data_IF_152122909660
#
_entry.id   IF_152122909660
#
_cell.length_a   1.000
_cell.length_b   1.000
_cell.length_c   1.000
_cell.angle_alpha   90.00
_cell.angle_beta   90.00
_cell.angle_gamma   90.00
#
_symmetry.space_group_name_H-M   'P 1'
#
loop_
_entity.id
_entity.type
_entity.pdbx_description
1 polymer ?
#
# COMPACT_ATOMS: atom_id res chain seq x y z
N UNK A 1 -27.48 -61.38 12.47
CA UNK A 1 -25.79 -60.64 12.83
C UNK A 1 -26.25 -59.26 12.31
N UNK A 2 -25.98 -58.24 13.73
CA UNK A 2 -25.17 -57.53 14.68
C UNK A 2 -25.18 -56.75 13.72
N UNK A 3 -25.25 -55.41 14.02
CA UNK A 3 -24.62 -54.17 15.01
C UNK A 3 -24.38 -53.26 13.63
N UNK A 4 -24.22 -51.97 13.40
CA UNK A 4 -24.23 -50.82 14.66
C UNK A 4 -24.99 -49.70 13.66
N UNK A 5 -26.34 -49.18 13.52
CA UNK A 5 -26.22 -47.20 15.01
C UNK A 5 -25.27 -46.72 14.83
N UNK A 6 -25.35 -45.34 14.30
CA UNK A 6 -24.74 -44.22 14.97
C UNK A 6 -23.23 -43.82 13.98
N UNK A 7 -23.34 -42.95 13.12
CA UNK A 7 -22.75 -41.64 12.31
C UNK A 7 -22.97 -41.22 11.12
N UNK A 8 -23.71 -40.00 11.56
CA UNK A 8 -23.51 -38.89 11.83
C UNK A 8 -24.08 -37.91 11.19
N UNK A 9 -24.58 -36.43 11.80
CA UNK A 9 -24.45 -35.35 10.79
C UNK A 9 -23.61 -34.83 10.40
N UNK A 10 -22.97 -35.27 9.59
CA UNK A 10 -21.16 -34.46 8.92
C UNK A 10 -21.44 -34.42 7.67
N UNK A 11 -22.26 -33.34 7.27
CA UNK A 11 -22.33 -32.64 5.76
C UNK A 11 -22.35 -31.54 5.88
N UNK A 12 -22.86 -30.69 7.28
CA UNK A 12 -23.02 -29.58 7.59
C UNK A 12 -21.90 -28.83 8.39
N UNK A 13 -21.26 -29.73 9.15
CA UNK A 13 -19.88 -28.82 10.07
C UNK A 13 -18.80 -28.32 9.44
N UNK A 14 -18.48 -29.46 8.33
CA UNK A 14 -16.63 -29.33 7.33
C UNK A 14 -16.92 -28.04 6.61
N UNK A 15 -18.08 -27.70 5.49
CA UNK A 15 -17.88 -26.68 5.67
C UNK A 15 -17.67 -25.17 6.28
N UNK A 16 -18.11 -25.40 7.25
CA UNK A 16 -18.04 -24.30 7.99
C UNK A 16 -16.47 -24.19 8.87
N UNK A 17 -16.11 -25.54 9.19
CA UNK A 17 -14.68 -25.73 9.71
C UNK A 17 -13.22 -25.10 8.48
N UNK A 18 -13.45 -25.50 7.41
CA UNK A 18 -12.67 -24.39 6.37
C UNK A 18 -13.37 -23.15 6.32
N UNK A 19 -14.30 -23.00 6.40
CA UNK A 19 -14.10 -20.99 5.72
C UNK A 19 -14.10 -20.74 7.40
N UNK A 20 -14.42 -21.17 8.47
CA UNK A 20 -13.71 -20.21 9.96
C UNK A 20 -12.29 -20.96 9.90
N UNK A 21 -11.53 -21.61 9.45
CA UNK A 21 -10.27 -21.69 9.18
C UNK A 21 -9.71 -21.00 8.30
N UNK A 22 -10.25 -20.73 7.35
CA UNK A 22 -9.57 -19.97 6.21
C UNK A 22 -9.70 -18.57 6.56
N UNK A 23 -11.05 -18.27 6.55
CA UNK A 23 -10.88 -16.82 7.84
C UNK A 23 -10.16 -16.39 8.66
N UNK A 24 -9.78 -17.33 9.32
CA UNK A 24 -8.48 -17.18 10.34
C UNK A 24 -6.94 -17.10 9.89
N UNK A 25 -7.12 -17.63 8.83
CA UNK A 25 -5.63 -17.93 8.23
C UNK A 25 -5.42 -16.65 7.26
N UNK A 26 -6.89 -15.92 6.75
CA UNK A 26 -6.97 -14.59 5.84
C UNK A 26 -6.61 -13.57 6.95
N UNK A 27 -7.14 -13.73 8.56
CA UNK A 27 -6.90 -13.25 9.27
C UNK A 27 -5.53 -12.33 9.49
N UNK A 28 -4.83 -13.42 8.89
CA UNK A 28 -3.22 -12.93 9.67
C UNK A 28 -2.11 -12.54 8.26
N UNK A 29 -2.71 -12.72 7.41
CA UNK A 29 -2.02 -12.21 6.12
C UNK A 29 -2.09 -10.43 5.75
N UNK A 30 -3.11 -9.89 6.27
CA UNK A 30 -3.55 -8.62 6.20
C UNK A 30 -2.50 -7.91 7.46
N UNK A 31 -2.76 -8.86 8.42
CA UNK A 31 -1.99 -8.38 9.53
C UNK A 31 -0.18 -7.92 9.66
N UNK A 32 0.29 -9.21 8.84
CA UNK A 32 1.40 -9.64 8.55
C UNK A 32 2.21 -8.62 7.11
N UNK A 33 1.32 -8.21 6.14
CA UNK A 33 1.75 -7.38 5.22
C UNK A 33 1.73 -5.65 5.64
N UNK A 34 0.41 -5.38 6.35
CA UNK A 34 0.62 -4.13 7.24
C UNK A 34 1.63 -3.61 7.69
N UNK A 35 2.29 -4.59 8.79
CA UNK A 35 2.92 -4.28 9.88
C UNK A 35 4.36 -4.20 8.60
N UNK A 36 4.76 -4.38 7.40
CA UNK A 36 5.59 -4.16 6.97
C UNK A 36 6.05 -2.84 5.90
N UNK A 37 4.19 -2.60 5.66
CA UNK A 37 3.98 -1.56 4.97
C UNK A 37 4.36 -0.07 5.65
N UNK A 38 4.06 -0.17 7.24
CA UNK A 38 4.43 0.85 8.40
C UNK A 38 6.21 1.16 7.67
N UNK A 39 7.24 0.31 7.76
CA UNK A 39 8.57 0.60 7.64
C UNK A 39 8.31 1.36 6.13
N UNK A 40 7.77 0.87 4.95
CA UNK A 40 7.49 1.38 3.58
C UNK A 40 7.33 2.62 3.78
N UNK A 41 6.52 3.01 4.40
CA UNK A 41 5.40 4.45 4.59
C UNK A 41 6.59 5.84 5.39
N UNK A 42 7.00 4.96 6.47
CA UNK A 42 7.99 5.86 7.05
C UNK A 42 9.00 6.12 6.38
N UNK A 43 9.40 5.17 5.69
CA UNK A 43 10.92 5.50 5.16
C UNK A 43 10.49 6.60 3.63
N UNK A 44 9.17 6.37 3.23
CA UNK A 44 8.72 7.44 2.34
C UNK A 44 9.01 8.72 2.57
N UNK A 45 7.95 9.21 3.80
CA UNK A 45 8.26 10.30 4.33
C UNK A 45 9.48 10.82 4.90
N UNK A 46 10.57 10.00 5.24
CA UNK A 46 11.90 10.42 5.87
C UNK A 46 12.32 11.05 3.97
N UNK A 47 12.53 9.98 3.05
CA UNK A 47 12.74 10.30 1.75
C UNK A 47 11.94 11.73 1.16
N UNK A 48 10.71 11.59 1.44
CA UNK A 48 10.08 13.63 1.13
C UNK A 48 10.74 14.31 1.64
N UNK A 49 11.11 14.34 3.04
CA UNK A 49 11.29 15.16 3.38
C UNK A 49 12.63 15.69 3.49
N UNK A 50 13.57 15.07 3.50
CA UNK A 50 15.16 15.01 2.94
C UNK A 50 15.16 15.68 1.35
N UNK A 51 14.37 14.89 0.78
CA UNK A 51 14.31 15.17 -0.45
C UNK A 51 13.77 17.13 -0.70
N UNK A 52 12.99 17.65 -0.11
CA UNK A 52 12.94 19.22 0.24
C UNK A 52 13.43 19.96 0.95
N UNK A 53 14.59 19.57 2.03
CA UNK A 53 15.62 19.86 2.32
C UNK A 53 16.37 20.39 1.12
N UNK A 54 16.73 19.19 0.49
CA UNK A 54 18.13 19.12 -0.61
C UNK A 54 17.87 20.06 -1.90
N UNK A 55 16.00 20.21 -2.04
CA UNK A 55 15.85 21.27 -2.48
C UNK A 55 16.11 22.52 -2.33
N UNK A 56 15.97 23.21 -1.45
CA UNK A 56 15.97 24.34 -0.19
C UNK A 56 17.52 24.96 -0.36
N UNK A 57 18.35 24.09 -0.15
CA UNK A 57 19.88 23.86 -0.22
C UNK A 57 20.17 24.20 -1.60
N UNK A 58 19.53 23.78 -2.61
CA UNK A 58 20.08 23.91 -4.05
C UNK A 58 21.22 23.06 -4.29
N UNK A 59 20.88 22.21 -3.18
CA UNK A 59 22.05 20.83 -3.45
C UNK A 59 21.64 19.86 -5.33
N UNK A 60 23.27 19.95 -5.79
CA UNK A 60 24.19 18.69 -6.63
C UNK A 60 22.74 18.19 -6.84
N UNK A 61 22.76 18.08 -8.30
CA UNK A 61 21.66 16.85 -8.76
C UNK A 61 21.58 15.33 -8.47
N UNK A 62 22.63 14.65 -8.28
CA UNK A 62 23.08 13.73 -7.79
C UNK A 62 22.37 13.03 -6.71
N UNK A 63 22.32 14.00 -5.97
CA UNK A 63 21.95 13.98 -4.62
C UNK A 63 20.27 13.78 -4.37
N UNK A 64 19.92 14.83 -5.29
CA UNK A 64 17.95 14.57 -5.06
C UNK A 64 17.57 13.53 -5.93
N UNK A 65 18.34 12.54 -6.70
CA UNK A 65 18.62 11.31 -7.98
C UNK A 65 18.52 10.40 -6.80
N UNK A 66 19.36 9.85 -6.14
CA UNK A 66 19.69 9.29 -5.25
C UNK A 66 18.44 9.41 -4.17
N UNK A 67 17.88 10.28 -3.66
CA UNK A 67 16.73 9.63 -2.67
C UNK A 67 15.52 9.64 -3.60
N UNK A 68 15.21 9.96 -4.86
CA UNK A 68 13.95 10.00 -5.84
C UNK A 68 14.09 8.32 -6.03
N UNK A 69 15.59 7.91 -6.30
CA UNK A 69 15.66 6.03 -6.39
C UNK A 69 14.85 5.85 -4.87
N UNK A 70 15.57 5.82 -3.87
CA UNK A 70 15.19 5.37 -3.14
C UNK A 70 13.07 5.64 -2.59
N UNK A 71 12.78 6.79 -2.74
CA UNK A 71 11.28 6.58 -2.97
C UNK A 71 10.50 5.88 -3.66
N UNK A 72 11.39 5.85 -5.46
CA UNK A 72 10.58 4.87 -6.53
C UNK A 72 11.09 3.80 -6.08
N UNK A 73 12.01 3.27 -5.31
CA UNK A 73 12.16 1.35 -4.74
C UNK A 73 10.87 1.15 -3.86
N UNK A 74 10.85 2.00 -2.63
CA UNK A 74 9.25 1.43 -1.80
C UNK A 74 8.20 2.16 -2.29
N UNK A 75 8.05 3.01 -3.24
CA UNK A 75 6.66 3.10 -3.99
C UNK A 75 6.10 1.62 -4.69
N UNK A 76 7.52 1.46 -5.79
CA UNK A 76 6.93 0.17 -6.43
C UNK A 76 7.01 -0.60 -5.67
N UNK A 77 7.63 -1.35 -4.39
CA UNK A 77 6.96 -2.26 -3.17
C UNK A 77 5.67 -1.93 -2.57
N UNK A 78 4.98 -0.91 -2.38
CA UNK A 78 4.12 -1.04 -1.77
C UNK A 78 3.33 -0.88 -2.94
N UNK A 79 2.96 -0.91 -3.79
CA UNK A 79 2.03 -0.82 -5.55
C UNK A 79 1.81 -2.22 -5.84
N UNK A 80 2.87 -3.40 -5.61
CA UNK A 80 3.03 -4.22 -6.10
C UNK A 80 2.49 -5.08 -4.95
N UNK A 81 2.47 -4.70 -3.53
CA UNK A 81 1.79 -5.99 -2.44
C UNK A 81 0.32 -5.05 -2.35
N UNK A 82 -0.20 -4.18 -3.07
CA UNK A 82 -1.62 -4.04 -2.83
C UNK A 82 -2.08 -4.63 -3.89
N UNK A 83 -1.65 -4.58 -5.21
CA UNK A 83 -1.70 -5.12 -6.18
C UNK A 83 -2.17 -6.68 -5.93
N UNK A 84 -1.02 -7.01 -5.50
CA UNK A 84 -1.14 -8.73 -4.86
C UNK A 84 -1.98 -8.77 -3.95
N UNK A 85 -2.40 -8.00 -2.56
CA UNK A 85 -3.41 -8.14 -2.03
C UNK A 85 -5.32 -7.83 -2.91
N UNK A 86 -5.08 -6.85 -3.44
CA UNK A 86 -6.33 -6.84 -4.62
C UNK A 86 -6.81 -8.27 -5.44
N UNK A 87 -5.70 -8.26 -5.92
CA UNK A 87 -6.41 -9.97 -6.47
C UNK A 87 -6.39 -11.47 -5.38
N UNK A 88 -6.12 -11.45 -4.72
CA UNK A 88 -6.18 -12.33 -3.25
C UNK A 88 -7.34 -11.95 -2.69
N UNK A 89 -7.73 -10.43 -2.23
CA UNK A 89 -9.48 -10.90 -1.77
C UNK A 89 -10.07 -10.56 -2.86
N UNK A 90 -10.14 -10.11 -4.10
CA UNK A 90 -11.28 -10.39 -5.20
C UNK A 90 -10.95 -11.02 -6.38
N UNK A 91 -11.22 -12.37 -6.30
CA UNK A 91 -10.43 -13.11 -7.60
C UNK A 91 -11.59 -12.99 -8.45
N UNK A 92 -12.92 -12.46 -8.30
CA UNK A 92 -14.00 -12.72 -9.58
C UNK A 92 -14.05 -11.29 -9.92
N UNK A 93 -13.50 -10.08 -9.68
CA UNK A 93 -13.53 -8.70 -10.00
C UNK A 93 -12.21 -7.49 -10.00
N UNK A 94 -11.02 -8.66 -9.96
CA UNK A 94 -9.91 -8.14 -9.34
C UNK A 94 -9.16 -7.20 -10.52
N UNK A 95 -9.94 -6.98 -11.84
CA UNK A 95 -9.68 -5.97 -12.99
C UNK A 95 -10.05 -4.77 -12.79
N UNK A 96 -11.24 -5.14 -12.35
CA UNK A 96 -12.17 -3.33 -12.03
C UNK A 96 -11.38 -3.21 -11.33
N UNK A 97 -10.70 -3.78 -9.59
CA UNK A 97 -10.27 -2.49 -9.14
C UNK A 97 -8.74 -2.27 -9.16
N UNK A 98 -8.02 -3.03 -9.58
CA UNK A 98 -6.60 -2.60 -10.69
C UNK A 98 -6.98 -1.19 -11.21
N UNK A 99 -8.19 -1.05 -12.49
CA UNK A 99 -8.56 0.43 -13.04
C UNK A 99 -8.50 1.16 -11.81
N UNK A 100 -9.47 0.68 -11.17
CA UNK A 100 -10.04 1.90 -9.94
C UNK A 100 -8.51 2.55 -9.41
N UNK A 101 -7.52 1.66 -8.65
CA UNK A 101 -6.20 1.38 -8.41
C UNK A 101 -5.67 2.63 -9.08
N UNK A 102 -5.18 2.34 -10.23
CA UNK A 102 -4.61 3.41 -10.97
C UNK A 102 -5.14 4.80 -11.16
N UNK A 103 -6.35 4.84 -11.30
CA UNK A 103 -7.22 5.89 -11.76
C UNK A 103 -7.06 6.47 -10.45
N UNK A 104 -7.07 6.24 -8.96
CA UNK A 104 -7.14 6.93 -8.00
C UNK A 104 -5.54 7.74 -7.92
N UNK A 105 -4.31 6.40 -8.11
CA UNK A 105 -3.20 7.02 -8.33
C UNK A 105 -2.73 8.28 -9.15
N UNK A 106 -3.42 8.20 -10.58
CA UNK A 106 -3.34 9.32 -11.53
C UNK A 106 -3.70 10.63 -11.11
N UNK A 107 -4.93 10.78 -10.89
CA UNK A 107 -5.70 11.71 -9.84
C UNK A 107 -4.94 12.35 -9.05
N UNK A 108 -4.55 11.70 -7.83
CA UNK A 108 -3.52 12.33 -6.86
C UNK A 108 -2.22 12.61 -7.21
N UNK A 109 -1.70 12.10 -8.25
CA UNK A 109 -0.27 12.67 -8.70
C UNK A 109 -0.75 14.26 -9.57
N UNK A 110 -1.67 14.02 -10.51
CA UNK A 110 -1.95 15.08 -11.09
C UNK A 110 -2.72 16.54 -10.12
N UNK A 111 -3.38 16.15 -9.36
CA UNK A 111 -3.52 17.00 -8.18
C UNK A 111 -2.78 17.40 -7.34
N UNK A 112 -1.14 16.60 -7.37
CA UNK A 112 -0.18 17.00 -6.53
C UNK A 112 0.90 18.07 -7.10
N UNK A 113 0.29 17.64 -8.59
CA UNK A 113 1.33 18.36 -9.66
C UNK A 113 1.18 19.26 -9.37
N UNK A 114 -0.87 19.79 -10.05
CA UNK A 114 -1.14 21.14 -10.13
C UNK A 114 -1.45 21.64 -8.70
N UNK A 115 -0.84 21.77 -7.32
CA UNK A 115 -1.08 21.95 -6.12
C UNK A 115 0.72 22.76 -6.09
N UNK A 116 1.39 22.02 -6.62
CA UNK A 116 3.07 22.42 -6.32
C UNK A 116 3.54 23.78 -6.17
N UNK A 117 2.68 24.05 -7.55
CA UNK A 117 2.87 25.78 -7.98
C UNK A 117 2.64 26.78 -7.06
N UNK A 118 1.64 26.57 -6.56
CA UNK A 118 0.91 27.67 -6.00
C UNK A 118 1.37 27.43 -4.53
N UNK A 119 1.59 25.84 -3.82
CA UNK A 119 2.54 25.82 -2.46
C UNK A 119 3.77 26.54 -2.47
N UNK A 120 4.64 26.43 -3.56
CA UNK A 120 6.08 27.30 -3.61
C UNK A 120 6.02 28.62 -3.79
N UNK A 121 5.40 29.00 -4.52
CA UNK A 121 4.71 30.68 -4.50
C UNK A 121 5.03 30.89 -3.12
N UNK A 122 3.69 30.62 -2.06
CA UNK A 122 3.64 31.12 -0.94
C UNK A 122 4.47 30.60 0.35
N UNK A 123 4.98 29.45 0.42
CA UNK A 123 5.34 29.06 1.70
C UNK A 123 6.81 29.04 1.88
N UNK A 124 7.40 28.75 0.24
CA UNK A 124 8.91 28.38 -0.28
C UNK A 124 9.40 26.93 -0.03
N UNK A 125 9.84 26.69 -1.26
CA UNK A 125 10.21 25.06 -1.32
C UNK A 125 10.72 23.81 -0.48
N UNK A 126 11.34 24.10 0.40
CA UNK A 126 11.61 23.11 1.91
C UNK A 126 10.26 23.24 2.91
N UNK A 127 9.80 24.29 3.35
CA UNK A 127 8.33 24.14 4.15
C UNK A 127 7.06 23.22 3.60
N UNK A 128 7.10 23.48 1.96
CA UNK A 128 5.81 22.82 1.04
C UNK A 128 6.19 21.50 1.51
N UNK A 129 7.38 20.58 1.22
CA UNK A 129 7.86 19.40 1.08
C UNK A 129 8.15 18.95 2.55
N UNK A 130 7.77 19.82 3.73
CA UNK A 130 8.01 19.34 4.88
C UNK A 130 6.65 19.39 5.44
N UNK A 131 5.54 20.03 5.11
CA UNK A 131 4.05 20.24 5.52
C UNK A 131 3.48 18.69 4.55
N UNK A 132 3.78 18.68 3.05
CA UNK A 132 3.62 17.23 2.55
C UNK A 132 4.13 15.89 3.36
N UNK A 133 5.51 16.03 3.73
CA UNK A 133 5.72 15.19 4.06
C UNK A 133 5.68 14.83 5.64
N UNK A 134 5.01 15.08 6.33
CA UNK A 134 4.12 14.90 7.68
C UNK A 134 3.48 15.07 7.89
#
# INVERSE_FOLDING_TARGET
MAKESSEGADGHVRFKMDVASDYKAEFSIYTARLKNIWFHLMAMQAATCIYGWIIQIGASLPAALAIQFVFAFNCSGVTSTCQTLLVDLFPVRGASIIASNNLMRCILGAAATAYIEPAIQGVGMGWVFTILGV
#
